data_IF_319610706934
#
_entry.id   IF_319610706934
#
_cell.length_a   1.000
_cell.length_b   1.000
_cell.length_c   1.000
_cell.angle_alpha   90.00
_cell.angle_beta   90.00
_cell.angle_gamma   90.00
#
_symmetry.space_group_name_H-M   'P 1'
#
loop_
_entity.id
_entity.type
_entity.pdbx_description
1 polymer ?
#
# COMPACT_ATOMS: atom_id res chain seq x y z
N UNK A 1 31.55 -26.67 -28.69
CA UNK A 1 31.12 -26.55 -27.28
C UNK A 1 31.48 -24.97 -26.92
N UNK A 2 31.99 -23.96 -27.50
CA UNK A 2 31.73 -23.14 -26.97
C UNK A 2 30.58 -21.92 -27.91
N UNK A 3 29.81 -21.99 -28.81
CA UNK A 3 28.88 -21.24 -29.05
C UNK A 3 27.55 -21.51 -28.59
N UNK A 4 27.53 -22.83 -27.74
CA UNK A 4 26.23 -22.91 -27.38
C UNK A 4 26.67 -22.13 -25.78
N UNK A 5 26.97 -22.68 -25.26
CA UNK A 5 27.86 -21.44 -23.75
C UNK A 5 27.06 -19.92 -24.13
N UNK A 6 27.60 -19.41 -25.06
CA UNK A 6 27.39 -17.70 -25.67
C UNK A 6 26.00 -17.67 -25.82
N UNK A 7 25.25 -18.19 -26.57
CA UNK A 7 24.05 -18.00 -27.02
C UNK A 7 23.22 -18.38 -25.23
N UNK A 8 23.39 -19.23 -24.26
CA UNK A 8 22.53 -19.84 -23.72
C UNK A 8 22.84 -18.81 -22.87
N UNK A 9 24.01 -18.03 -22.50
CA UNK A 9 24.33 -16.37 -21.52
C UNK A 9 23.57 -15.50 -21.88
N UNK A 10 23.26 -15.38 -23.13
CA UNK A 10 22.60 -14.12 -24.27
C UNK A 10 21.40 -14.45 -23.91
N UNK A 11 20.83 -15.37 -24.12
CA UNK A 11 19.31 -15.54 -23.85
C UNK A 11 19.07 -15.29 -22.36
N UNK A 12 19.99 -16.02 -21.61
CA UNK A 12 19.55 -15.63 -19.46
C UNK A 12 19.98 -14.51 -19.57
N UNK A 13 20.80 -13.35 -20.18
CA UNK A 13 20.93 -11.93 -19.67
C UNK A 13 19.93 -11.55 -20.60
N UNK A 14 19.16 -11.76 -21.43
CA UNK A 14 17.66 -11.06 -21.98
C UNK A 14 16.56 -11.49 -21.11
N UNK A 15 16.33 -12.20 -20.81
CA UNK A 15 15.44 -12.98 -19.65
C UNK A 15 15.23 -12.14 -18.87
N UNK A 16 16.40 -12.10 -17.78
CA UNK A 16 16.84 -11.12 -16.50
C UNK A 16 16.33 -10.20 -16.72
N UNK A 17 16.84 -9.26 -17.54
CA UNK A 17 16.53 -7.88 -17.90
C UNK A 17 15.12 -7.42 -17.99
N UNK A 18 13.96 -8.49 -19.01
CA UNK A 18 12.79 -8.08 -18.88
C UNK A 18 12.10 -8.38 -17.10
N UNK A 19 13.32 -8.79 -16.76
CA UNK A 19 12.35 -8.63 -14.73
C UNK A 19 12.42 -7.82 -14.53
N UNK A 20 12.58 -6.52 -15.31
CA UNK A 20 13.04 -5.22 -14.90
C UNK A 20 11.69 -4.29 -14.64
N UNK A 21 10.09 -4.73 -15.08
CA UNK A 21 8.99 -4.48 -15.35
C UNK A 21 8.82 -4.01 -13.95
N UNK A 22 8.84 -2.70 -13.18
CA UNK A 22 9.03 -2.88 -11.97
C UNK A 22 7.94 -2.89 -11.13
N UNK A 23 7.92 -2.95 -9.57
CA UNK A 23 7.36 -2.66 -8.84
C UNK A 23 5.91 -2.26 -9.22
N UNK A 24 4.78 -2.61 -9.55
CA UNK A 24 3.77 -2.13 -9.99
C UNK A 24 3.12 -1.43 -8.55
N UNK A 25 3.27 -0.27 -8.56
CA UNK A 25 2.99 0.89 -7.47
C UNK A 25 1.50 0.22 -7.56
N UNK A 26 0.93 -0.84 -6.28
CA UNK A 26 0.21 -0.93 -6.47
C UNK A 26 -1.14 0.52 -5.87
N UNK A 27 -2.01 1.06 -6.71
CA UNK A 27 -2.44 1.74 -6.17
C UNK A 27 -3.84 1.22 -5.23
N UNK A 28 -3.93 1.30 -3.87
CA UNK A 28 -5.01 0.92 -3.41
C UNK A 28 -5.88 1.75 -2.95
N UNK A 29 -7.70 2.14 -3.45
CA UNK A 29 -8.34 3.25 -3.31
C UNK A 29 -7.41 4.48 -3.32
N UNK A 30 -6.94 4.83 -4.45
CA UNK A 30 -6.44 6.30 -5.11
C UNK A 30 -4.99 6.29 -3.91
N UNK A 31 -4.26 5.67 -3.39
CA UNK A 31 -3.37 5.61 -2.29
C UNK A 31 -2.52 4.59 -3.26
N UNK A 32 -1.15 5.28 -2.96
CA UNK A 32 -0.10 4.57 -3.58
C UNK A 32 0.57 3.91 -2.71
N UNK A 33 1.82 3.25 -2.68
CA UNK A 33 2.17 2.37 -1.75
C UNK A 33 2.96 2.90 -0.24
N UNK A 34 3.80 4.14 -0.88
CA UNK A 34 4.50 5.01 0.03
C UNK A 34 3.20 6.08 0.79
N UNK A 35 2.17 6.10 0.45
CA UNK A 35 0.99 6.97 1.13
C UNK A 35 0.23 5.58 2.36
N UNK A 36 -0.05 4.40 1.68
CA UNK A 36 0.09 3.25 2.30
C UNK A 36 0.72 3.15 3.83
N UNK A 37 2.32 3.02 3.61
CA UNK A 37 3.51 2.90 4.17
C UNK A 37 3.69 4.39 5.33
N UNK A 38 3.44 5.16 4.99
CA UNK A 38 3.28 6.55 5.46
C UNK A 38 2.20 6.61 6.82
N UNK A 39 0.95 5.97 6.90
CA UNK A 39 -0.14 5.41 7.50
C UNK A 39 -0.13 4.52 8.26
N UNK A 40 0.38 3.24 7.98
CA UNK A 40 0.18 2.18 8.16
C UNK A 40 1.16 2.51 9.90
N UNK A 41 1.22 2.95 10.81
CA UNK A 41 2.18 3.02 11.96
C UNK A 41 0.75 3.47 12.79
N UNK A 42 0.13 4.13 12.16
CA UNK A 42 -1.24 5.05 13.32
C UNK A 42 -2.06 4.25 13.30
N UNK A 43 -2.31 2.63 12.39
CA UNK A 43 -3.31 2.04 12.33
C UNK A 43 -2.98 0.56 12.68
N UNK A 44 -1.78 0.16 13.25
CA UNK A 44 -1.35 -1.04 13.23
C UNK A 44 -1.48 -0.98 15.01
N UNK A 45 -1.41 -1.81 15.41
CA UNK A 45 -1.41 -1.99 17.23
C UNK A 45 -0.16 -2.98 16.85
N UNK A 46 0.25 -2.99 18.78
CA UNK A 46 -0.36 -2.24 19.86
C UNK A 46 -0.11 -0.94 20.38
N UNK A 47 1.19 0.05 19.60
CA UNK A 47 1.37 1.51 19.68
C UNK A 47 1.20 2.01 18.74
N UNK A 48 -0.60 2.68 18.35
CA UNK A 48 -0.47 3.49 17.15
C UNK A 48 0.06 4.56 17.14
N UNK A 49 1.01 5.45 16.57
CA UNK A 49 1.64 6.83 16.49
C UNK A 49 0.81 7.67 16.01
N UNK A 50 0.27 8.79 16.07
CA UNK A 50 0.19 10.00 15.62
C UNK A 50 0.26 10.12 13.91
N UNK A 51 -0.65 10.54 12.74
CA UNK A 51 -0.16 10.68 11.35
C UNK A 51 0.66 11.39 11.02
N UNK A 52 1.58 10.99 10.42
CA UNK A 52 2.49 12.43 9.48
C UNK A 52 1.76 12.55 8.35
N UNK A 53 2.06 13.97 8.43
CA UNK A 53 1.97 15.29 7.23
C UNK A 53 1.66 14.15 5.90
N UNK A 54 2.31 13.29 5.48
CA UNK A 54 2.71 12.67 4.80
C UNK A 54 0.93 11.82 4.78
N UNK A 55 1.01 11.16 5.73
CA UNK A 55 0.24 10.46 5.45
C UNK A 55 -1.57 10.95 5.57
N UNK A 56 -1.64 12.10 5.76
CA UNK A 56 -2.95 12.86 6.01
C UNK A 56 -2.50 13.31 4.43
N UNK A 57 -1.76 13.79 3.76
CA UNK A 57 -1.77 14.42 2.14
C UNK A 57 -2.50 12.84 1.27
N UNK A 58 -1.94 11.83 1.74
CA UNK A 58 -2.02 10.80 1.11
C UNK A 58 -3.69 10.14 1.25
N UNK A 59 -4.22 10.73 2.58
CA UNK A 59 -5.86 10.11 2.73
C UNK A 59 -6.71 11.47 1.95
N UNK A 60 -6.22 12.82 2.22
CA UNK A 60 -6.61 13.70 1.05
C UNK A 60 -6.68 13.37 -0.01
N UNK A 61 -6.09 12.21 -0.80
CA UNK A 61 -6.40 12.13 -2.32
C UNK A 61 -6.62 10.85 -2.44
N UNK A 62 -7.38 10.30 -1.02
CA UNK A 62 -7.64 8.68 -0.96
C UNK A 62 -9.32 8.05 -1.44
N UNK A 63 -9.54 7.47 -2.22
CA UNK A 63 -11.00 7.02 -1.81
C UNK A 63 -11.69 6.39 -0.26
N UNK A 64 -12.12 7.25 0.55
CA UNK A 64 -12.20 6.89 1.59
C UNK A 64 -13.35 5.97 1.65
N UNK A 65 -14.51 5.58 0.72
CA UNK A 65 -15.58 4.94 0.23
C UNK A 65 -14.90 3.64 0.00
N UNK A 66 -13.48 3.40 -0.94
CA UNK A 66 -13.34 2.27 -1.17
C UNK A 66 -12.54 1.82 -0.07
N UNK A 67 -11.68 2.57 0.76
CA UNK A 67 -10.81 1.71 2.13
C UNK A 67 -11.91 1.41 3.02
N UNK A 68 -13.21 2.14 3.18
CA UNK A 68 -14.22 1.63 4.17
C UNK A 68 -14.59 0.46 3.47
N UNK A 69 -14.62 -0.09 1.95
CA UNK A 69 -15.33 -1.52 1.85
C UNK A 69 -14.14 -2.60 2.30
N UNK A 70 -12.81 -2.41 2.81
CA UNK A 70 -12.41 -3.27 3.78
C UNK A 70 -12.55 -3.25 4.74
N UNK A 71 -12.98 -2.57 5.42
CA UNK A 71 -13.12 -2.67 7.10
C UNK A 71 -13.36 -4.20 7.75
N UNK A 72 -14.47 -4.95 7.13
CA UNK A 72 -14.58 -6.15 7.58
C UNK A 72 -13.61 -7.15 6.55
N UNK A 73 -12.72 -6.52 5.91
CA UNK A 73 -11.81 -7.74 5.01
C UNK A 73 -11.03 -8.38 6.20
N UNK A 74 -10.47 -9.75 5.68
CA UNK A 74 -9.93 -10.17 6.34
C UNK A 74 -8.43 -10.01 6.01
N UNK A 75 -8.31 -9.34 4.97
CA UNK A 75 -6.93 -8.70 4.99
C UNK A 75 -6.25 -7.82 5.97
N UNK A 76 -7.09 -7.09 6.64
CA UNK A 76 -6.83 -6.12 7.83
C UNK A 76 -5.84 -6.68 8.68
N UNK A 77 -6.89 -7.48 9.30
CA UNK A 77 -5.74 -8.37 10.10
C UNK A 77 -4.51 -9.04 9.98
N UNK A 78 -4.38 -9.64 9.04
CA UNK A 78 -3.06 -10.32 8.11
C UNK A 78 -1.72 -8.97 8.22
N UNK A 79 -2.20 -7.78 7.79
CA UNK A 79 -1.20 -6.81 7.69
C UNK A 79 -1.08 -6.03 8.86
N UNK A 80 -1.36 -6.68 10.16
CA UNK A 80 -1.63 -5.90 11.53
C UNK A 80 -2.30 -4.56 11.69
N UNK A 81 -3.38 -4.19 10.79
CA UNK A 81 -4.29 -3.11 10.49
C UNK A 81 -5.46 -3.37 11.31
N UNK A 82 -5.73 -2.56 12.20
CA UNK A 82 -6.96 -2.32 13.48
C UNK A 82 -8.14 -1.41 12.76
N UNK A 83 -9.07 -2.01 12.15
CA UNK A 83 -9.75 -1.43 11.45
C UNK A 83 -10.46 -0.37 12.35
N UNK A 84 -10.52 0.06 13.88
CA UNK A 84 -10.89 0.94 14.08
C UNK A 84 -10.52 1.65 14.09
N UNK A 85 -8.85 1.84 14.60
CA UNK A 85 -7.92 2.61 13.78
C UNK A 85 -7.83 3.66 12.80
N UNK A 86 -8.18 2.10 12.04
CA UNK A 86 -7.97 2.69 10.28
C UNK A 86 -9.47 3.80 10.17
N UNK A 87 -10.82 3.37 10.70
CA UNK A 87 -11.48 4.21 10.84
C UNK A 87 -11.41 5.38 11.46
N UNK A 88 -10.91 5.90 12.43
CA UNK A 88 -10.36 6.87 13.42
C UNK A 88 -9.65 8.00 12.79
N UNK A 89 -8.74 7.28 11.75
CA UNK A 89 -7.47 8.10 11.31
C UNK A 89 -7.56 9.28 9.97
N UNK A 90 -9.20 9.29 9.55
CA UNK A 90 -9.84 10.70 8.86
C UNK A 90 -10.06 11.80 9.62
N UNK A 91 -10.37 11.46 11.02
CA UNK A 91 -10.52 12.31 11.82
C UNK A 91 -9.37 13.14 12.07
N UNK A 92 -8.48 12.45 12.80
CA UNK A 92 -7.25 12.77 13.15
C UNK A 92 -6.49 13.75 11.73
N UNK A 93 -6.97 13.48 10.49
CA UNK A 93 -6.65 14.35 9.74
C UNK A 93 -7.18 15.49 9.63
N UNK A 94 -8.27 15.58 10.15
CA UNK A 94 -9.13 16.83 9.75
C UNK A 94 -9.88 16.44 8.16
N UNK A 95 -10.31 15.13 7.83
CA UNK A 95 -10.88 14.48 6.69
C UNK A 95 -12.27 13.94 7.58
N UNK A 96 -13.81 13.85 6.40
CA UNK A 96 -14.52 13.72 7.17
C UNK A 96 -14.72 12.26 6.44
N UNK A 97 -14.98 10.74 7.37
CA UNK A 97 -15.36 9.78 6.93
C UNK A 97 -16.72 9.75 6.06
N UNK A 98 -17.16 8.68 5.13
CA UNK A 98 -17.97 8.66 4.81
C UNK A 98 -19.22 8.16 5.24
N UNK A 99 -20.08 8.72 5.89
CA UNK A 99 -21.74 8.07 6.74
C UNK A 99 -21.72 6.61 6.39
N UNK A 100 -21.56 5.82 5.79
CA UNK A 100 -21.47 4.20 4.85
C UNK A 100 -20.60 3.72 5.92
N UNK A 101 -19.61 4.36 6.62
CA UNK A 101 -18.74 3.55 7.18
C UNK A 101 -18.90 3.33 8.29
#
# INVERSE_FOLDING_TARGET
MGTVTVKLVVVIMITVGLMVEGSRAISLCDMNDEGLEACKPSVTQPDPVDPTPQCCEALKGANLTCLCSYKNSMLLPSLGIDPTLAMGLPAKCSLDMPSDC
#
